data_IF_852943065301
#
_entry.id   IF_852943065301
#
_cell.length_a   1.000
_cell.length_b   1.000
_cell.length_c   1.000
_cell.angle_alpha   90.00
_cell.angle_beta   90.00
_cell.angle_gamma   90.00
#
_symmetry.space_group_name_H-M   'P 1'
#
loop_
_entity.id
_entity.type
_entity.pdbx_description
1 polymer ?
#
# COMPACT_ATOMS: atom_id res chain seq x y z
N UNK A 1 -22.05 -21.64 17.71
CA UNK A 1 -22.20 -20.76 18.16
C UNK A 1 -21.98 -20.01 19.24
N UNK A 2 -21.46 -19.12 19.71
CA UNK A 2 -20.47 -18.34 20.81
C UNK A 2 -21.68 -17.59 21.23
N UNK A 3 -22.00 -17.43 23.00
CA UNK A 3 -23.16 -16.51 23.18
C UNK A 3 -22.60 -15.51 23.38
N UNK A 4 -23.01 -14.68 23.68
CA UNK A 4 -22.92 -12.97 23.70
C UNK A 4 -21.69 -12.90 24.73
N UNK A 5 -21.67 -13.49 25.98
CA UNK A 5 -20.76 -13.35 26.73
C UNK A 5 -19.09 -14.08 26.62
N UNK A 6 -19.21 -15.12 25.69
CA UNK A 6 -17.95 -15.37 24.72
C UNK A 6 -17.35 -14.64 24.35
N UNK A 7 -17.98 -14.32 23.35
CA UNK A 7 -17.40 -13.40 22.09
C UNK A 7 -16.82 -11.79 23.24
N UNK A 8 -17.49 -11.31 24.30
CA UNK A 8 -17.25 -10.47 25.03
C UNK A 8 -15.90 -10.26 25.75
N UNK A 9 -15.47 -11.96 26.12
CA UNK A 9 -14.40 -12.18 26.71
C UNK A 9 -13.34 -12.37 26.02
N UNK A 10 -14.01 -12.69 24.68
CA UNK A 10 -12.58 -12.53 23.93
C UNK A 10 -12.53 -11.60 22.94
N UNK A 11 -13.06 -10.64 23.46
CA UNK A 11 -12.44 -9.34 23.00
C UNK A 11 -11.73 -8.62 24.06
N UNK A 12 -11.98 -8.85 25.01
CA UNK A 12 -11.32 -7.99 26.34
C UNK A 12 -9.99 -8.53 26.28
N UNK A 13 -10.04 -9.89 25.72
CA UNK A 13 -8.82 -10.81 26.20
C UNK A 13 -7.80 -10.66 25.11
N UNK A 14 -8.31 -9.76 24.09
CA UNK A 14 -7.10 -9.50 23.10
C UNK A 14 -7.02 -7.94 22.47
N UNK A 15 -7.77 -6.73 23.64
CA UNK A 15 -7.52 -5.20 23.47
C UNK A 15 -7.68 -4.98 21.90
N UNK A 16 -9.12 -5.41 21.44
CA UNK A 16 -9.53 -4.73 20.68
C UNK A 16 -10.66 -3.63 21.04
N UNK A 17 -10.08 -2.35 21.23
CA UNK A 17 -10.54 -1.30 21.59
C UNK A 17 -11.31 -0.79 20.29
N UNK A 18 -12.51 -0.66 19.85
CA UNK A 18 -13.32 0.32 19.12
C UNK A 18 -13.90 1.39 20.16
N UNK A 19 -13.22 2.44 20.66
CA UNK A 19 -14.07 3.44 20.96
C UNK A 19 -14.47 4.26 20.14
N UNK A 20 -15.66 4.30 19.17
CA UNK A 20 -16.66 5.69 18.89
C UNK A 20 -17.58 6.31 19.52
N UNK A 21 -16.99 6.88 20.48
CA UNK A 21 -17.67 8.18 21.02
C UNK A 21 -17.26 9.65 20.72
N UNK A 22 -17.94 10.16 19.90
CA UNK A 22 -17.96 11.63 19.71
C UNK A 22 -19.45 12.48 20.54
N UNK A 23 -19.02 12.64 21.68
CA UNK A 23 -19.90 14.06 22.22
C UNK A 23 -19.35 14.35 23.11
N UNK A 24 -18.88 15.48 23.37
CA UNK A 24 -19.12 16.78 24.44
C UNK A 24 -17.52 17.24 24.51
N UNK A 25 -17.67 18.48 24.24
CA UNK A 25 -16.60 19.84 24.76
C UNK A 25 -16.73 20.25 26.45
N UNK A 26 -15.41 19.76 26.86
CA UNK A 26 -15.81 20.79 28.45
C UNK A 26 -14.02 20.97 28.15
N UNK A 27 -13.68 22.18 28.24
CA UNK A 27 -12.35 22.31 28.44
C UNK A 27 -11.74 21.72 30.07
N UNK A 28 -10.88 20.87 29.53
CA UNK A 28 -10.03 20.98 30.82
C UNK A 28 -8.29 21.27 30.29
N UNK A 29 -8.10 21.92 31.19
CA UNK A 29 -6.50 22.52 30.62
C UNK A 29 -5.31 20.98 30.72
N UNK A 30 -4.65 20.75 29.62
CA UNK A 30 -4.35 19.64 29.71
C UNK A 30 -2.62 20.43 30.40
N UNK A 31 -2.20 19.69 31.22
CA UNK A 31 -0.67 19.78 31.87
C UNK A 31 0.11 19.25 30.82
N UNK A 32 1.01 19.81 30.15
CA UNK A 32 1.79 19.02 29.41
C UNK A 32 2.77 18.25 30.04
N UNK A 33 2.72 17.20 30.52
CA UNK A 33 4.05 16.68 30.76
C UNK A 33 4.82 15.97 29.74
N UNK A 34 6.06 16.75 29.70
CA UNK A 34 6.51 16.27 28.10
C UNK A 34 7.78 14.95 28.78
N UNK A 35 6.93 13.72 28.33
CA UNK A 35 7.98 12.88 28.17
C UNK A 35 8.17 12.34 26.45
N UNK A 36 9.88 12.73 26.72
CA UNK A 36 10.58 12.90 25.29
C UNK A 36 9.81 11.62 24.33
N UNK A 37 8.69 11.46 23.51
CA UNK A 37 8.53 10.91 23.24
C UNK A 37 9.22 11.03 21.81
N UNK A 38 10.30 9.90 21.13
CA UNK A 38 11.14 9.76 20.22
C UNK A 38 10.13 9.80 19.25
N UNK A 39 10.09 10.92 18.51
CA UNK A 39 9.63 11.13 17.18
C UNK A 39 9.14 9.98 16.41
N UNK A 40 8.01 9.63 16.44
CA UNK A 40 7.52 8.54 15.67
C UNK A 40 7.43 8.87 14.28
N UNK A 41 7.40 10.04 13.97
CA UNK A 41 6.80 10.81 12.77
C UNK A 41 8.52 10.26 11.71
N UNK A 42 8.23 10.23 10.29
CA UNK A 42 9.53 9.66 9.20
C UNK A 42 9.04 11.14 8.14
N UNK A 43 10.14 11.77 7.85
CA UNK A 43 10.23 12.64 6.96
C UNK A 43 10.26 11.66 5.48
N UNK A 44 9.69 12.13 4.22
CA UNK A 44 10.08 11.45 3.15
C UNK A 44 11.79 12.18 2.77
N UNK A 45 12.62 11.20 2.43
CA UNK A 45 13.47 11.80 1.76
C UNK A 45 13.87 11.29 0.32
N UNK A 46 13.41 10.03 -0.57
CA UNK A 46 13.45 9.85 -1.15
C UNK A 46 12.25 8.41 -1.55
N UNK A 47 12.12 8.28 -2.43
CA UNK A 47 10.90 7.75 -3.39
C UNK A 47 11.48 6.69 -4.15
N UNK A 48 10.87 5.47 -4.47
CA UNK A 48 10.88 4.71 -5.52
C UNK A 48 9.05 4.56 -6.04
N UNK A 49 9.06 4.97 -7.72
CA UNK A 49 7.81 5.08 -7.80
C UNK A 49 8.04 4.05 -9.72
N UNK A 50 6.90 3.01 -9.08
CA UNK A 50 6.76 1.88 -10.40
C UNK A 50 5.28 2.10 -10.26
N UNK A 51 4.68 2.40 -11.52
CA UNK A 51 3.23 2.83 -11.60
C UNK A 51 2.75 2.05 -13.25
N UNK A 52 1.74 1.30 -13.56
CA UNK A 52 1.32 1.13 -14.53
C UNK A 52 0.40 2.32 -14.88
N UNK A 53 -0.78 3.00 -13.98
CA UNK A 53 -1.44 3.47 -14.22
C UNK A 53 -1.13 5.00 -13.53
N UNK A 54 -0.69 6.37 -14.63
CA UNK A 54 -0.26 7.63 -13.97
C UNK A 54 -0.86 8.28 -13.56
N UNK A 55 -2.35 8.09 -13.75
CA UNK A 55 -3.75 8.99 -13.19
C UNK A 55 -3.85 9.38 -11.63
N UNK A 56 -3.51 10.44 -11.29
CA UNK A 56 -3.38 11.32 -10.16
C UNK A 56 -2.34 10.93 -9.63
N UNK A 57 -1.37 10.66 -10.24
CA UNK A 57 -0.06 10.56 -9.78
C UNK A 57 0.85 12.13 -9.59
N UNK A 58 0.65 12.61 -10.76
CA UNK A 58 1.81 14.21 -11.05
C UNK A 58 1.53 15.10 -9.43
N UNK A 59 0.50 15.34 -8.93
CA UNK A 59 0.25 16.38 -7.63
C UNK A 59 1.26 15.25 -6.31
N UNK A 60 1.44 14.11 -6.18
CA UNK A 60 2.40 13.49 -5.76
C UNK A 60 3.75 13.75 -5.78
N UNK A 61 4.33 13.44 -6.98
CA UNK A 61 5.18 13.40 -7.90
C UNK A 61 5.53 14.97 -7.47
N UNK A 62 4.94 16.07 -7.96
CA UNK A 62 5.78 17.25 -7.69
C UNK A 62 5.69 17.74 -5.95
N UNK A 63 4.74 17.49 -5.41
CA UNK A 63 4.79 17.44 -3.72
C UNK A 63 6.08 16.52 -3.50
N UNK A 64 6.70 15.66 -3.57
CA UNK A 64 8.17 15.31 -3.43
C UNK A 64 9.07 15.73 -3.73
N UNK A 65 9.12 16.58 -5.16
CA UNK A 65 10.05 17.32 -5.44
C UNK A 65 10.68 18.89 -4.78
N UNK A 66 9.12 19.41 -4.84
CA UNK A 66 9.39 20.59 -3.85
C UNK A 66 9.90 20.59 -2.43
N UNK A 67 9.66 18.99 -1.91
CA UNK A 67 10.28 18.98 -0.52
C UNK A 67 12.00 18.41 -0.84
N UNK A 68 12.46 18.28 -2.14
CA UNK A 68 13.36 17.89 -2.52
C UNK A 68 13.97 16.47 -1.72
N UNK A 69 12.90 15.77 -2.19
CA UNK A 69 12.83 14.53 -2.25
C UNK A 69 13.51 13.77 -3.61
N UNK A 70 13.98 12.48 -3.21
CA UNK A 70 14.96 12.10 -4.17
C UNK A 70 14.06 10.58 -5.21
N UNK A 71 13.86 10.75 -6.07
CA UNK A 71 12.67 10.24 -6.89
C UNK A 71 13.60 9.24 -7.79
N UNK A 72 13.35 7.52 -7.69
CA UNK A 72 13.93 6.71 -8.12
C UNK A 72 12.82 6.50 -9.30
N UNK A 73 12.68 5.99 -10.25
CA UNK A 73 11.80 4.93 -11.29
C UNK A 73 12.60 4.33 -12.08
N UNK A 74 11.45 3.75 -13.47
CA UNK A 74 12.06 2.46 -14.06
C UNK A 74 10.99 3.06 -15.33
N UNK A 75 11.26 2.79 -16.25
CA UNK A 75 10.45 2.50 -17.51
C UNK A 75 9.27 3.70 -17.94
N UNK A 76 8.22 3.27 -17.99
CA UNK A 76 6.94 4.48 -18.57
C UNK A 76 6.62 5.51 -17.17
N UNK A 77 7.67 5.01 -15.97
CA UNK A 77 6.97 5.60 -15.07
C UNK A 77 8.01 7.11 -14.74
N UNK A 78 9.24 6.41 -15.52
CA UNK A 78 10.26 7.73 -14.92
C UNK A 78 10.18 8.44 -16.48
N UNK A 79 9.76 7.94 -17.85
CA UNK A 79 9.15 8.33 -19.13
C UNK A 79 8.53 9.96 -18.43
N UNK A 80 7.25 9.55 -17.81
CA UNK A 80 6.36 10.43 -17.13
C UNK A 80 7.09 11.19 -16.12
N UNK A 81 7.97 11.14 -15.38
CA UNK A 81 8.04 12.03 -14.51
C UNK A 81 9.46 12.97 -15.16
N UNK A 82 10.00 12.56 -15.84
CA UNK A 82 10.95 13.21 -17.11
C UNK A 82 9.76 14.37 -17.47
N UNK A 83 8.80 13.81 -18.63
CA UNK A 83 8.05 14.49 -18.98
C UNK A 83 7.65 16.04 -18.22
N UNK A 84 7.28 15.79 -16.75
CA UNK A 84 7.21 17.50 -15.80
C UNK A 84 7.94 17.96 -15.67
N UNK A 85 9.17 17.73 -16.68
CA UNK A 85 10.84 18.51 -16.14
C UNK A 85 10.47 18.29 -14.48
N UNK A 86 10.60 16.77 -13.85
CA UNK A 86 10.99 16.56 -12.63
C UNK A 86 12.60 15.46 -12.73
N UNK A 87 13.34 15.92 -12.37
CA UNK A 87 15.17 14.74 -11.82
C UNK A 87 14.22 13.62 -11.44
N UNK A 88 15.01 12.86 -11.95
CA UNK A 88 14.30 10.71 -11.63
C UNK A 88 15.87 10.68 -12.01
N UNK A 89 15.89 9.74 -10.89
CA UNK A 89 17.30 8.88 -11.47
C UNK A 89 16.41 7.05 -11.62
N UNK A 90 17.13 6.65 -12.67
CA UNK A 90 16.63 5.04 -13.20
C UNK A 90 16.90 4.31 -12.14
N UNK A 91 16.36 3.31 -11.77
CA UNK A 91 16.67 1.76 -10.70
C UNK A 91 17.89 1.39 -11.68
N UNK A 92 18.07 1.21 -13.25
CA UNK A 92 19.11 0.79 -14.23
C UNK A 92 20.73 1.44 -13.26
N UNK A 93 19.79 2.62 -12.98
CA UNK A 93 21.76 3.65 -12.44
C UNK A 93 21.69 3.13 -10.94
N UNK A 94 20.84 3.08 -10.27
CA UNK A 94 21.47 2.67 -8.89
C UNK A 94 21.52 0.54 -9.05
N UNK A 95 21.26 0.49 -9.90
CA UNK A 95 21.47 -1.30 -9.89
C UNK A 95 22.44 -1.79 -10.25
N UNK A 96 23.40 -0.77 -11.48
CA UNK A 96 24.06 -0.93 -12.23
C UNK A 96 23.60 -2.52 -13.20
N UNK A 97 22.15 -2.27 -13.42
CA UNK A 97 22.17 -4.00 -13.93
C UNK A 97 20.93 -3.34 -14.96
N UNK A 98 21.42 -3.48 -16.23
CA UNK A 98 20.10 -3.52 -17.61
C UNK A 98 18.79 -4.01 -17.36
N UNK A 99 17.63 -3.56 -17.45
CA UNK A 99 16.56 -3.71 -17.94
C UNK A 99 16.59 -5.14 -18.81
N UNK A 100 16.75 -6.46 -18.28
CA UNK A 100 16.62 -7.27 -19.16
C UNK A 100 15.09 -8.53 -18.76
N UNK A 101 15.31 -9.36 -19.82
CA UNK A 101 13.84 -10.34 -19.66
C UNK A 101 12.36 -9.45 -20.01
N UNK A 102 12.52 -8.39 -20.71
CA UNK A 102 11.63 -7.53 -21.44
C UNK A 102 10.77 -6.40 -20.56
N UNK A 103 11.85 -6.68 -18.91
CA UNK A 103 11.98 -5.93 -17.95
C UNK A 103 11.50 -6.40 -16.76
N UNK A 104 10.94 -7.69 -16.92
CA UNK A 104 10.48 -8.58 -15.65
C UNK A 104 11.50 -8.41 -14.53
N UNK A 105 12.65 -8.40 -14.41
CA UNK A 105 13.57 -8.28 -13.04
C UNK A 105 14.19 -7.06 -12.90
N UNK A 106 14.17 -6.06 -13.77
CA UNK A 106 14.76 -4.75 -13.48
C UNK A 106 14.44 -4.40 -11.88
N UNK A 107 13.31 -4.31 -11.20
CA UNK A 107 13.76 -4.18 -9.77
C UNK A 107 14.16 -5.19 -8.68
N UNK A 108 14.25 -6.38 -9.10
CA UNK A 108 14.65 -7.58 -8.37
C UNK A 108 15.95 -7.34 -8.05
N UNK A 109 16.78 -6.45 -7.06
CA UNK A 109 18.20 -6.24 -7.05
C UNK A 109 18.14 -6.01 -5.39
N UNK A 110 19.23 -6.57 -5.35
CA UNK A 110 19.39 -6.25 -3.37
C UNK A 110 19.53 -5.43 -3.58
N UNK A 111 20.03 -4.27 -4.16
CA UNK A 111 19.72 -2.66 -3.87
C UNK A 111 18.72 -1.82 -4.01
N UNK A 112 17.58 -2.46 -4.49
CA UNK A 112 16.15 -2.15 -4.58
C UNK A 112 15.65 -2.32 -3.07
N UNK A 113 15.78 -4.00 -2.96
CA UNK A 113 14.98 -4.28 -1.62
C UNK A 113 15.83 -4.07 -0.16
N UNK A 114 17.12 -4.08 -0.49
CA UNK A 114 18.14 -3.39 0.88
C UNK A 114 17.28 -1.87 0.96
N UNK A 115 17.00 -0.92 0.50
CA UNK A 115 16.89 -0.03 0.18
C UNK A 115 15.38 0.84 1.13
N UNK A 116 14.47 -0.60 0.87
CA UNK A 116 12.87 -0.74 1.54
C UNK A 116 13.32 -1.53 2.71
N UNK A 117 13.73 -2.39 2.95
CA UNK A 117 14.10 -3.16 3.77
C UNK A 117 14.84 -3.05 5.23
N UNK A 118 16.25 -2.07 4.98
CA UNK A 118 16.65 -1.71 5.48
C UNK A 118 15.99 -1.26 7.20
N UNK A 119 16.14 -1.69 8.94
CA UNK A 119 15.87 -1.10 9.95
C UNK A 119 16.90 0.24 10.01
N UNK A 120 16.39 1.12 9.98
CA UNK A 120 17.35 2.34 10.45
C UNK A 120 17.66 2.43 11.72
N UNK A 121 17.25 2.36 12.77
CA UNK A 121 17.22 2.08 14.32
C UNK A 121 18.37 0.77 14.19
N UNK A 122 19.26 0.23 13.32
CA UNK A 122 20.08 -1.05 13.16
C UNK A 122 21.31 -0.83 12.77
N UNK A 123 22.38 -0.70 13.77
CA UNK A 123 23.75 -0.26 13.11
C UNK A 123 24.30 -1.01 12.36
N UNK A 124 23.91 -2.64 12.46
CA UNK A 124 24.54 -3.38 10.70
C UNK A 124 24.01 -3.22 10.11
N UNK A 125 22.58 -3.17 9.76
CA UNK A 125 21.33 -2.38 8.75
C UNK A 125 22.15 -1.38 7.75
N UNK A 126 22.57 -0.22 8.84
CA UNK A 126 23.40 0.89 8.59
C UNK A 126 24.28 1.20 7.76
N UNK A 127 25.34 0.13 8.27
CA UNK A 127 26.59 -0.24 8.22
C UNK A 127 26.82 -1.18 6.91
N UNK A 128 26.05 -1.93 6.51
CA UNK A 128 25.73 -2.60 5.23
C UNK A 128 25.48 -2.00 4.05
N UNK A 129 24.15 -0.96 4.17
CA UNK A 129 23.96 -0.02 3.16
C UNK A 129 24.81 0.58 2.69
N UNK A 130 25.66 1.61 3.73
CA UNK A 130 26.76 2.32 3.20
C UNK A 130 27.89 1.15 2.09
N UNK A 131 28.34 0.00 3.26
CA UNK A 131 29.67 -0.91 2.44
C UNK A 131 29.36 -1.09 0.67
N UNK A 132 27.45 -1.59 1.00
CA UNK A 132 26.53 -2.13 -0.25
C UNK A 132 26.70 -0.90 -1.36
N UNK A 133 26.85 0.19 -1.16
CA UNK A 133 26.21 1.53 -1.82
C UNK A 133 24.58 1.12 -2.20
N UNK A 134 24.25 0.91 -1.01
CA UNK A 134 22.50 0.78 -1.30
C UNK A 134 21.68 2.34 -0.85
N UNK A 135 20.96 2.95 -1.77
CA UNK A 135 20.14 4.09 -0.95
C UNK A 135 19.12 3.34 -0.67
N UNK A 136 18.84 4.60 0.40
CA UNK A 136 17.57 4.40 1.68
C UNK A 136 16.87 4.91 0.23
N UNK A 137 15.42 3.95 0.56
CA UNK A 137 14.01 4.53 -0.20
C UNK A 137 13.52 4.56 0.72
N UNK A 138 12.57 5.59 1.04
CA UNK A 138 11.43 5.47 2.33
C UNK A 138 10.15 6.07 1.83
N UNK A 139 9.85 5.96 0.44
CA UNK A 139 8.56 5.41 0.08
C UNK A 139 8.95 4.99 -1.10
N UNK A 140 7.60 4.02 -1.20
CA UNK A 140 7.44 3.59 -2.80
C UNK A 140 5.91 3.62 -2.61
N UNK A 141 5.61 3.87 -4.26
CA UNK A 141 4.92 4.17 -4.46
C UNK A 141 4.49 3.32 -6.09
N UNK A 142 3.68 2.03 -5.37
CA UNK A 142 3.68 1.01 -6.48
C UNK A 142 2.40 0.73 -7.30
N UNK A 143 1.41 0.46 -8.03
CA UNK A 143 -0.03 -0.39 -8.82
C UNK A 143 0.69 -1.70 -9.57
N UNK A 144 -0.58 -2.43 -9.33
CA UNK A 144 -0.38 -3.94 -10.43
C UNK A 144 -0.59 -3.81 -11.46
N UNK A 145 -0.33 -4.94 -12.30
CA UNK A 145 -1.40 -4.66 -13.87
C UNK A 145 -2.56 -5.58 -13.61
N UNK A 146 -3.12 -4.93 -14.48
CA UNK A 146 -4.82 -5.28 -14.33
C UNK A 146 -5.59 -6.57 -14.74
N UNK A 147 -4.87 -7.63 -14.33
CA UNK A 147 -5.13 -8.75 -13.86
C UNK A 147 -6.57 -9.29 -13.94
N UNK A 148 -7.71 -9.05 -13.22
CA UNK A 148 -8.69 -9.76 -13.04
C UNK A 148 -9.58 -8.74 -14.27
N UNK A 149 -8.87 -7.40 -14.49
CA UNK A 149 -9.44 -6.73 -15.88
C UNK A 149 -9.42 -7.52 -17.21
N UNK A 150 -8.01 -7.98 -18.00
CA UNK A 150 -7.43 -9.01 -18.50
C UNK A 150 -8.00 -9.86 -18.62
N UNK A 151 -8.62 -10.87 -17.95
CA UNK A 151 -9.21 -11.88 -17.94
C UNK A 151 -10.70 -11.73 -18.08
N UNK A 152 -11.11 -10.87 -17.48
CA UNK A 152 -12.71 -10.47 -17.53
C UNK A 152 -12.65 -10.20 -19.48
N UNK A 153 -11.77 -9.65 -19.54
CA UNK A 153 -11.90 -9.18 -21.14
C UNK A 153 -11.81 -10.49 -22.23
N UNK A 154 -11.97 -11.22 -21.95
CA UNK A 154 -11.79 -12.79 -22.73
C UNK A 154 -10.45 -13.01 -23.36
N UNK A 155 -9.28 -11.96 -22.57
CA UNK A 155 -7.86 -12.02 -23.23
C UNK A 155 -7.45 -13.52 -23.43
N UNK A 156 -6.19 -14.23 -24.50
CA UNK A 156 -5.97 -15.31 -24.27
C UNK A 156 -4.63 -15.87 -22.86
N UNK A 157 -4.63 -16.91 -22.89
CA UNK A 157 -4.35 -17.35 -21.43
C UNK A 157 -2.60 -16.49 -21.51
N UNK A 158 -1.78 -16.37 -22.98
CA UNK A 158 -0.25 -16.25 -22.29
C UNK A 158 -0.14 -14.44 -22.45
N UNK A 159 -1.64 -13.69 -22.82
CA UNK A 159 -1.64 -12.21 -22.52
C UNK A 159 -1.99 -12.10 -20.96
N UNK A 160 -2.86 -12.75 -20.54
CA UNK A 160 -3.07 -13.30 -19.09
C UNK A 160 -2.19 -13.68 -17.96
N UNK A 161 -1.59 -14.13 -18.66
CA UNK A 161 0.05 -14.51 -17.69
C UNK A 161 0.74 -13.60 -17.97
N UNK A 162 0.79 -13.08 -18.87
CA UNK A 162 1.76 -11.70 -18.85
C UNK A 162 1.62 -10.46 -17.90
N UNK A 163 0.00 -10.77 -17.44
CA UNK A 163 -0.22 -9.73 -16.38
C UNK A 163 -0.30 -9.64 -14.88
N UNK A 164 0.78 -11.31 -14.48
CA UNK A 164 0.66 -11.54 -13.33
C UNK A 164 2.13 -10.36 -13.15
N UNK A 165 1.73 -9.76 -11.82
CA UNK A 165 3.17 -9.07 -11.46
C UNK A 165 3.76 -9.87 -10.73
N UNK A 166 5.23 -9.53 -11.10
CA UNK A 166 6.29 -10.12 -9.73
C UNK A 166 7.03 -9.09 -8.81
N UNK A 167 7.84 -8.37 -10.14
CA UNK A 167 8.32 -7.02 -9.35
C UNK A 167 7.42 -6.01 -7.94
N UNK A 168 6.09 -6.04 -8.59
CA UNK A 168 5.68 -4.75 -8.45
C UNK A 168 5.13 -5.63 -6.97
N UNK A 169 4.41 -6.43 -6.94
CA UNK A 169 3.50 -7.54 -5.67
C UNK A 169 5.30 -7.39 -5.13
N UNK A 170 6.23 -8.05 -5.34
CA UNK A 170 7.20 -7.59 -4.34
C UNK A 170 7.73 -6.77 -3.58
N UNK A 171 7.68 -5.59 -4.37
CA UNK A 171 7.76 -4.25 -3.71
C UNK A 171 7.22 -3.93 -3.08
N UNK A 172 5.56 -4.10 -2.97
CA UNK A 172 4.09 -3.78 -2.08
C UNK A 172 4.68 -4.83 -0.53
N UNK A 173 4.82 -5.73 -0.54
CA UNK A 173 4.98 -6.40 0.43
C UNK A 173 6.49 -6.38 0.54
N UNK A 174 7.34 -5.67 0.64
CA UNK A 174 9.16 -5.34 1.31
C UNK A 174 8.43 -4.11 1.90
N UNK A 175 7.45 -3.19 1.28
CA UNK A 175 7.90 -1.99 1.92
C UNK A 175 6.45 -1.92 2.94
N UNK A 176 5.67 -2.85 2.82
CA UNK A 176 4.83 -2.69 3.85
C UNK A 176 4.96 -3.63 4.88
N UNK A 177 6.06 -4.59 5.27
CA UNK A 177 7.00 -5.16 6.26
C UNK A 177 7.73 -4.26 7.19
N UNK A 178 8.29 -3.24 6.29
CA UNK A 178 8.98 -2.16 6.29
C UNK A 178 8.21 -1.23 7.07
N UNK A 179 7.38 -0.92 7.60
CA UNK A 179 5.90 0.17 7.59
C UNK A 179 6.45 0.84 8.96
N UNK A 180 7.64 0.47 9.52
CA UNK A 180 8.47 1.63 10.58
C UNK A 180 8.94 2.37 9.77
N UNK A 181 9.68 2.13 8.58
CA UNK A 181 10.68 2.70 8.47
C UNK A 181 10.59 3.35 6.48
N UNK A 182 9.43 2.58 6.00
CA UNK A 182 9.12 2.80 4.29
C UNK A 182 7.43 3.05 4.63
N UNK A 183 7.09 3.84 4.15
CA UNK A 183 6.15 4.48 2.67
C UNK A 183 5.56 3.21 2.48
N UNK A 184 4.41 3.07 2.15
CA UNK A 184 4.19 2.27 0.67
C UNK A 184 2.57 2.93 0.03
N UNK A 185 2.32 3.30 -0.58
CA UNK A 185 0.98 3.51 -1.71
C UNK A 185 0.61 2.35 -2.75
N UNK A 186 -0.01 1.28 -2.47
CA UNK A 186 0.01 0.24 -3.09
C UNK A 186 -0.70 0.22 -3.91
N UNK A 187 -1.67 1.17 -4.34
CA UNK A 187 -2.75 1.22 -5.77
C UNK A 187 -3.61 2.79 -5.50
N UNK A 188 -3.63 3.29 -6.56
CA UNK A 188 -4.52 4.82 -7.36
C UNK A 188 -5.24 5.32 -6.10
N UNK A 189 -6.12 4.08 -5.45
CA UNK A 189 -7.39 4.81 -4.77
C UNK A 189 -6.48 5.42 -3.21
N UNK A 190 -5.35 4.89 -2.72
CA UNK A 190 -4.59 5.73 -1.86
C UNK A 190 -3.85 6.95 -2.15
N UNK A 191 -3.97 7.89 -3.57
CA UNK A 191 -3.34 8.61 -3.60
C UNK A 191 -3.49 9.71 -2.92
N UNK A 192 -5.12 10.17 -3.35
CA UNK A 192 -5.80 11.21 -2.29
C UNK A 192 -5.13 11.16 -0.87
N UNK A 193 -5.33 10.30 -0.51
CA UNK A 193 -5.11 10.11 1.29
C UNK A 193 -3.86 10.23 1.49
N UNK A 194 -3.04 9.64 0.53
CA UNK A 194 -1.45 9.72 0.81
C UNK A 194 -0.92 11.80 0.67
N UNK A 195 -1.58 11.96 -0.62
CA UNK A 195 -1.08 13.41 -0.82
C UNK A 195 -1.24 14.60 0.01
N UNK A 196 -2.91 14.17 0.88
CA UNK A 196 -3.27 14.64 2.15
C UNK A 196 -2.24 14.53 3.48
N UNK A 197 -2.02 12.77 3.65
CA UNK A 197 -0.88 12.95 4.83
C UNK A 197 0.67 14.01 4.60
N UNK A 198 0.85 13.50 3.87
CA UNK A 198 2.18 14.76 3.28
C UNK A 198 2.20 16.33 3.32
N UNK A 199 0.76 16.57 2.73
CA UNK A 199 0.65 17.72 2.76
C UNK A 199 0.59 18.37 4.63
N UNK A 200 -0.05 17.59 5.54
CA UNK A 200 -0.84 18.20 6.31
C UNK A 200 0.68 17.82 7.55
N UNK A 201 1.69 16.73 7.02
CA UNK A 201 2.64 16.46 7.61
C UNK A 201 3.82 17.06 7.44
N UNK A 202 4.13 17.74 6.22
CA UNK A 202 5.40 18.74 5.54
C UNK A 202 6.35 17.69 5.10
N UNK A 203 5.53 16.50 4.57
CA UNK A 203 6.53 16.08 4.00
C UNK A 203 7.16 14.17 5.09
N UNK A 204 6.06 14.63 6.08
CA UNK A 204 6.46 13.70 7.20
C UNK A 204 5.29 12.30 7.55
N UNK A 205 5.32 11.12 7.81
CA UNK A 205 4.47 10.50 7.95
C UNK A 205 4.43 10.04 9.21
N UNK A 206 3.29 9.83 10.14
CA UNK A 206 3.08 8.79 11.22
C UNK A 206 3.34 7.60 11.58
N UNK A 207 3.80 6.83 12.25
CA UNK A 207 3.25 5.66 12.61
C UNK A 207 2.05 4.59 12.12
N UNK A 208 1.40 5.34 12.56
CA UNK A 208 -0.04 4.92 12.44
C UNK A 208 -0.77 5.29 10.79
N UNK A 209 -0.29 6.14 10.06
CA UNK A 209 -0.40 6.50 8.85
C UNK A 209 0.32 5.30 8.08
N UNK A 210 1.43 4.73 8.45
CA UNK A 210 2.11 3.90 7.81
C UNK A 210 1.26 2.58 7.83
N UNK A 211 1.36 2.26 9.01
CA UNK A 211 0.58 0.95 9.32
C UNK A 211 -0.95 0.86 8.92
N UNK A 212 -1.59 1.98 9.07
CA UNK A 212 -2.45 1.85 8.01
C UNK A 212 -2.28 1.68 6.38
N UNK A 213 -1.23 2.17 5.68
CA UNK A 213 -1.10 1.90 4.46
C UNK A 213 -0.46 0.48 4.14
N UNK A 214 0.02 0.36 4.99
CA UNK A 214 0.97 -1.11 5.18
C UNK A 214 -0.26 -2.13 5.14
N UNK A 215 -1.31 -1.80 5.54
CA UNK A 215 -2.94 -2.61 5.92
C UNK A 215 -3.45 -2.79 4.23
N UNK A 216 -3.09 -1.31 3.96
CA UNK A 216 -3.94 -1.51 2.33
C UNK A 216 -3.21 -2.46 1.20
N UNK A 217 -1.62 -2.61 1.83
CA UNK A 217 -0.74 -2.97 1.03
C UNK A 217 -0.85 -4.63 0.86
N UNK A 218 -1.48 -4.73 1.91
CA UNK A 218 -1.82 -6.38 2.12
C UNK A 218 -3.40 -6.79 1.38
N UNK A 219 -4.03 -5.30 1.76
CA UNK A 219 -5.07 -6.26 1.24
C UNK A 219 -4.94 -5.85 -0.55
N UNK A 220 -4.36 -5.60 -0.84
CA UNK A 220 -4.15 -5.56 -2.45
C UNK A 220 -3.34 -6.97 -2.77
N UNK A 221 -2.05 -7.22 -2.17
CA UNK A 221 -1.57 -7.92 -2.61
C UNK A 221 -2.27 -9.48 -2.18
N UNK A 222 -3.12 -9.78 -0.91
CA UNK A 222 -3.47 -10.75 -0.72
C UNK A 222 -5.10 -11.09 -1.65
N UNK A 223 -5.91 -10.01 -2.32
CA UNK A 223 -6.86 -9.50 -3.24
C UNK A 223 -6.36 -10.38 -4.48
N UNK A 224 -4.85 -9.78 -5.04
CA UNK A 224 -4.43 -9.95 -5.94
C UNK A 224 -3.95 -11.90 -6.68
N UNK A 225 -3.73 -12.31 -5.04
CA UNK A 225 -2.94 -13.66 -5.37
C UNK A 225 -4.08 -14.51 -5.44
N UNK A 226 -5.23 -14.18 -4.56
CA UNK A 226 -6.63 -14.83 -4.62
C UNK A 226 -7.02 -14.78 -5.77
N UNK A 227 -7.46 -13.99 -6.52
CA UNK A 227 -7.62 -13.74 -7.96
C UNK A 227 -7.18 -14.78 -9.13
N UNK A 228 -5.57 -14.27 -8.57
CA UNK A 228 -4.65 -15.28 -9.61
C UNK A 228 -4.85 -16.89 -9.68
N UNK A 229 -4.95 -17.01 -7.78
CA UNK A 229 -5.68 -18.53 -7.46
C UNK A 229 -6.70 -19.06 -8.15
N UNK A 230 -7.61 -17.98 -8.31
CA UNK A 230 -8.75 -18.31 -8.91
C UNK A 230 -9.06 -18.66 -10.28
N UNK A 231 -8.22 -18.17 -11.08
CA UNK A 231 -7.54 -17.92 -12.42
C UNK A 231 -7.43 -19.40 -12.44
N UNK A 232 -6.07 -20.06 -11.92
CA UNK A 232 -5.39 -21.50 -11.96
C UNK A 232 -6.17 -22.62 -11.55
N UNK A 233 -7.56 -22.35 -10.59
CA UNK A 233 -7.95 -23.38 -9.67
C UNK A 233 -9.24 -24.33 -10.66
N UNK A 234 -8.81 -25.28 -11.33
CA UNK A 234 -9.82 -25.75 -12.12
C UNK A 234 -10.77 -27.07 -11.34
N UNK A 235 -9.57 -27.48 -10.22
CA UNK A 235 -10.09 -29.02 -10.18
C UNK A 235 -10.63 -29.20 -8.53
N UNK A 236 -9.44 -28.26 -7.69
CA UNK A 236 -9.50 -28.38 -6.31
C UNK A 236 -10.88 -27.95 -5.71
N UNK A 237 -11.18 -28.92 -4.35
CA UNK A 237 -12.55 -27.99 -3.86
C UNK A 237 -11.36 -27.25 -2.25
N UNK A 238 -10.95 -26.17 -2.95
CA UNK A 238 -10.65 -24.84 -2.30
C UNK A 238 -11.40 -23.93 -2.84
N UNK A 239 -11.75 -23.26 -1.56
CA UNK A 239 -12.59 -21.76 -1.87
C UNK A 239 -12.29 -20.97 -1.27
N UNK A 240 -11.52 -19.47 -2.36
CA UNK A 240 -10.67 -18.50 -1.90
C UNK A 240 -11.60 -17.17 -2.35
N UNK A 241 -11.96 -16.65 -1.41
CA UNK A 241 -12.76 -15.21 -2.01
C UNK A 241 -12.35 -14.13 -1.31
N UNK A 242 -12.27 -13.18 -1.99
CA UNK A 242 -11.09 -11.95 -1.59
C UNK A 242 -12.45 -10.66 -1.82
N UNK A 243 -13.14 -10.31 -1.04
CA UNK A 243 -14.70 -8.63 -1.34
C UNK A 243 -13.82 -7.55 -1.20
N UNK A 244 -13.03 -6.50 -1.87
CA UNK A 244 -12.03 -5.56 -2.13
C UNK A 244 -13.05 -4.58 -1.23
N UNK A 245 -14.52 -4.29 -1.92
CA UNK A 245 -15.04 -3.38 -1.54
C UNK A 245 -16.85 -3.55 -0.81
N UNK A 246 -16.98 -3.55 0.24
CA UNK A 246 -18.41 -3.57 0.79
C UNK A 246 -19.09 -2.09 0.87
N UNK A 247 -20.60 -2.78 0.59
CA UNK A 247 -21.29 -1.41 0.12
C UNK A 247 -21.80 -1.17 1.40
N UNK A 248 -22.02 0.23 2.06
CA UNK A 248 -22.54 0.38 2.86
C UNK A 248 -24.20 0.53 2.56
N UNK A 249 -24.77 -0.07 3.29
CA UNK A 249 -26.00 -0.06 3.80
C UNK A 249 -27.31 1.09 4.66
N UNK A 250 -27.93 1.33 4.38
CA UNK A 250 -28.75 2.31 4.71
C UNK A 250 -28.80 2.39 6.62
N UNK A 251 -28.87 1.11 7.58
CA UNK A 251 -29.24 0.84 8.41
C UNK A 251 -28.35 -0.59 8.35
N UNK A 252 -28.15 -1.13 9.91
CA UNK A 252 -28.19 -2.12 10.00
C UNK A 252 -29.08 -3.08 10.63
N UNK A 253 -28.86 -4.06 11.39
CA UNK A 253 -30.19 -4.21 12.10
C UNK A 253 -30.85 -4.04 13.42
N UNK A 254 -30.30 -2.49 13.68
CA UNK A 254 -31.11 -1.40 14.03
C UNK A 254 -30.77 -0.13 13.51
N UNK A 255 -31.83 0.82 13.51
CA UNK A 255 -31.51 1.69 12.71
C UNK A 255 -30.29 2.72 13.27
N UNK A 256 -29.78 2.25 14.01
CA UNK A 256 -28.42 3.31 15.02
C UNK A 256 -27.02 2.47 14.64
N UNK A 257 -27.28 1.36 13.69
CA UNK A 257 -26.08 0.15 13.52
C UNK A 257 -25.77 0.60 12.04
N UNK A 258 -24.28 0.95 11.65
CA UNK A 258 -24.05 0.37 10.44
C UNK A 258 -24.00 -1.20 10.04
N UNK A 259 -24.41 -1.07 8.61
CA UNK A 259 -24.32 -2.13 7.83
C UNK A 259 -23.22 -2.29 6.66
N UNK A 260 -23.20 -3.07 6.40
CA UNK A 260 -22.44 -3.56 5.46
C UNK A 260 -22.71 -4.70 4.43
N UNK A 261 -23.03 -4.63 3.20
CA UNK A 261 -23.03 -5.57 2.26
C UNK A 261 -21.87 -6.18 0.96
N UNK A 262 -21.58 -7.32 1.18
CA UNK A 262 -20.07 -7.53 0.75
C UNK A 262 -20.16 -9.08 -0.56
N UNK A 263 -20.14 -7.93 -1.69
CA UNK A 263 -20.51 -8.76 -2.82
C UNK A 263 -21.11 -7.95 -4.13
N UNK A 264 -21.71 -8.69 -5.06
CA UNK A 264 -22.57 -8.32 -5.64
C UNK A 264 -23.77 -7.78 -5.76
N UNK A 265 -24.32 -6.73 -4.85
CA UNK A 265 -25.64 -6.46 -4.46
C UNK A 265 -26.41 -6.08 -5.96
N UNK A 266 -26.70 -5.57 -6.85
CA UNK A 266 -27.07 -5.75 -8.56
C UNK A 266 -27.49 -6.91 -8.84
N UNK A 267 -26.33 -7.92 -8.92
CA UNK A 267 -26.74 -9.15 -9.40
C UNK A 267 -27.92 -9.86 -8.48
N UNK A 268 -27.52 -9.99 -6.85
CA UNK A 268 -28.52 -10.30 -5.85
C UNK A 268 -30.02 -10.04 -6.10
N UNK A 269 -30.07 -8.53 -6.48
CA UNK A 269 -31.32 -7.93 -6.19
C UNK A 269 -32.08 -7.42 -7.31
N UNK A 270 -31.38 -7.52 -8.65
CA UNK A 270 -32.42 -7.60 -9.72
C UNK A 270 -33.08 -8.43 -10.46
N UNK A 271 -33.54 -9.88 -9.83
CA UNK A 271 -33.79 -10.78 -9.49
C UNK A 271 -35.43 -11.10 -8.70
N UNK A 272 -35.25 -9.66 -8.24
CA UNK A 272 -36.81 -9.96 -7.19
C UNK A 272 -37.87 -8.90 -7.74
N UNK A 273 -37.22 -8.13 -8.91
CA UNK A 273 -38.51 -7.75 -9.48
C UNK A 273 -39.34 -8.54 -10.95
#
# INVERSE_FOLDING_TARGET
>A
KWSSNQLQLYLKSHKIIYNCEINSIKKTTFVCLNKSTMSTEKTIQSALISVFDKTGLEPIVRQLHQQNATIYSTGGTEDFIKNLGIPVIAVEDVTSYPSILGGRVKTLHPKVFGGILNRQDNATDVAQMKEYDIPQIDLVIVDLYPFEKTVASGANEADVIEKIDIGGISLIRAAAKNFKDTVIVPSVDEYELFLEMILAGNGATTIEQRKYLASKAFHVSSHYDAAIFNYFNNEDAIFKVSIANGQSLRYGENPHQKGFFFGDFDAMFTKLH
#
